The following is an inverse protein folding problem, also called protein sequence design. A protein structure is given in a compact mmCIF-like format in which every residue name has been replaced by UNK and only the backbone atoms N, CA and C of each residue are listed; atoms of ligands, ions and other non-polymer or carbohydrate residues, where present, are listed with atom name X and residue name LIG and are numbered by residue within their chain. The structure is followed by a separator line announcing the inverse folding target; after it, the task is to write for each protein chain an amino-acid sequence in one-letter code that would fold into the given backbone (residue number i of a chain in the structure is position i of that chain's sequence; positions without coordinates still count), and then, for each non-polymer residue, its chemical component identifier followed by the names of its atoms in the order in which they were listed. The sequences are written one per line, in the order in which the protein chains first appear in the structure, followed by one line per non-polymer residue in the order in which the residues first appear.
data_IF_021709324390
#
_entry.id   IF_021709324390
#
_cell.length_a   1.000
_cell.length_b   1.000
_cell.length_c   1.000
_cell.angle_alpha   90.00
_cell.angle_beta   90.00
_cell.angle_gamma   90.00
#
_symmetry.space_group_name_H-M   'P 1'
#
loop_
_entity.id
_entity.type
_entity.pdbx_description
1 polymer ?
#
# COMPACT_ATOMS: atom_id res chain seq x y z
N UNK A 1 -4.45 -14.61 1.72
CA UNK A 1 -4.46 -12.88 2.18
C UNK A 1 -2.46 -12.76 1.79
N UNK A 2 -2.25 -13.56 2.84
CA UNK A 2 -0.66 -13.64 2.44
C UNK A 2 -0.34 -13.53 1.36
N UNK A 3 -0.34 -14.42 0.60
CA UNK A 3 -0.27 -14.81 -1.19
C UNK A 3 -0.48 -13.48 -2.21
N UNK A 4 -1.66 -12.57 -1.69
CA UNK A 4 -2.08 -11.70 -2.53
C UNK A 4 -0.91 -10.31 -1.94
N UNK A 5 -0.75 -10.29 -0.69
CA UNK A 5 -0.15 -9.49 -0.33
C UNK A 5 1.76 -9.29 -0.44
N UNK A 6 2.04 -10.67 -0.46
CA UNK A 6 3.62 -10.73 -0.76
C UNK A 6 3.62 -10.27 -2.22
N UNK A 7 2.65 -10.58 -3.66
CA UNK A 7 2.55 -10.69 -4.60
C UNK A 7 2.31 -9.30 -4.83
N UNK A 8 1.81 -8.45 -4.21
CA UNK A 8 1.31 -6.73 -4.12
C UNK A 8 2.47 -6.04 -3.42
N UNK A 9 3.62 -6.66 -2.36
CA UNK A 9 4.86 -6.51 -2.05
C UNK A 9 5.62 -6.53 -2.96
N UNK A 10 6.15 -7.83 -3.75
CA UNK A 10 6.68 -7.55 -4.76
C UNK A 10 6.64 -6.71 -5.94
N UNK A 11 5.85 -6.31 -6.23
CA UNK A 11 5.08 -5.70 -7.33
C UNK A 11 5.36 -4.31 -6.78
N UNK A 12 5.06 -3.89 -5.50
CA UNK A 12 5.68 -2.39 -5.10
C UNK A 12 7.31 -2.35 -5.20
N UNK A 13 8.19 -3.17 -4.76
CA UNK A 13 9.40 -2.71 -4.57
C UNK A 13 10.15 -3.27 -6.00
N UNK A 14 9.54 -3.43 -6.66
CA UNK A 14 9.48 -3.41 -8.67
C UNK A 14 9.78 -1.85 -8.52
N UNK A 15 8.85 -1.79 -8.40
CA UNK A 15 8.32 -0.38 -8.80
C UNK A 15 9.20 1.12 -8.18
N UNK A 16 9.48 0.83 -6.82
CA UNK A 16 9.81 1.32 -6.01
C UNK A 16 11.16 0.74 -4.98
N UNK A 17 12.23 1.07 -5.82
CA UNK A 17 13.53 0.84 -5.19
C UNK A 17 14.10 1.72 -3.58
N UNK A 18 13.40 2.56 -3.72
CA UNK A 18 13.44 3.23 -2.22
C UNK A 18 13.03 2.75 -0.88
N UNK A 19 11.84 2.09 -1.17
CA UNK A 19 11.43 1.27 0.06
C UNK A 19 12.11 0.08 0.24
N UNK A 20 12.20 -0.33 1.57
CA UNK A 20 12.45 -1.61 2.76
C UNK A 20 11.02 -2.55 1.88
N UNK A 21 11.70 -3.85 2.12
CA UNK A 21 10.46 -4.49 1.95
C UNK A 21 9.48 -5.03 3.00
N UNK A 22 9.71 -4.66 3.95
CA UNK A 22 8.56 -3.88 5.48
C UNK A 22 7.71 -3.50 5.16
N UNK A 23 8.61 -2.00 4.61
CA UNK A 23 7.87 -0.98 4.05
C UNK A 23 6.65 -1.09 3.07
N UNK A 24 7.03 -1.64 2.03
CA UNK A 24 6.81 -1.81 0.82
C UNK A 24 5.44 -2.96 1.04
N UNK A 25 5.56 -3.61 2.14
CA UNK A 25 4.35 -4.17 2.83
C UNK A 25 3.37 -3.53 3.41
N UNK A 26 3.72 -2.74 4.81
CA UNK A 26 3.01 -1.50 5.09
C UNK A 26 2.16 -0.93 4.00
N UNK A 27 2.63 -0.42 3.18
CA UNK A 27 2.42 0.33 2.43
C UNK A 27 1.21 -0.39 1.42
N UNK A 28 1.02 -1.88 1.42
CA UNK A 28 0.03 -2.50 0.65
C UNK A 28 -1.00 -2.85 1.40
N UNK A 29 -0.72 -3.23 3.00
CA UNK A 29 -1.53 -3.67 3.74
C UNK A 29 -3.12 -2.31 4.39
N UNK A 30 -2.09 -0.96 4.19
CA UNK A 30 -2.73 0.24 4.52
C UNK A 30 -3.86 0.46 3.44
N UNK A 31 -3.14 0.21 2.32
CA UNK A 31 -3.91 0.29 0.79
C UNK A 31 -5.16 -0.27 0.97
N UNK A 32 -4.29 -1.52 1.06
CA UNK A 32 -5.93 -2.43 1.20
C UNK A 32 -7.10 -2.31 2.21
N UNK A 33 -6.86 -1.84 3.34
CA UNK A 33 -7.46 -1.51 4.62
C UNK A 33 -8.53 -0.26 3.85
N UNK A 34 -7.77 0.69 3.53
CA UNK A 34 -8.69 1.90 3.24
C UNK A 34 -9.51 1.90 2.09
N UNK A 35 -9.11 1.02 1.43
CA UNK A 35 -10.08 0.56 0.27
C UNK A 35 -11.03 -0.04 0.76
N UNK A 36 -11.06 -0.98 1.73
CA UNK A 36 -11.98 -1.69 2.52
C UNK A 36 -12.91 -0.68 2.86
N UNK A 37 -12.42 0.00 3.69
CA UNK A 37 -13.44 0.70 4.65
C UNK A 37 -13.43 1.97 3.95
N UNK A 38 -13.06 2.81 2.69
CA UNK A 38 -13.98 3.23 1.93
C UNK A 38 -15.05 3.30 1.09
N UNK A 39 -15.12 1.72 0.38
CA UNK A 39 -15.73 0.62 -0.19
C UNK A 39 -17.16 0.24 0.87
N UNK A 40 -16.96 -0.35 1.78
CA UNK A 40 -17.86 -0.83 3.04
C UNK A 40 -18.59 0.50 3.30
N UNK A 41 -18.30 1.34 3.42
CA UNK A 41 -19.01 3.42 3.31
C UNK A 41 -19.77 3.25 2.35
N UNK A 42 -19.50 3.16 1.12
CA UNK A 42 -20.61 3.70 0.38
C UNK A 42 -21.09 2.47 -0.36
N UNK A 43 -21.99 1.21 0.82
CA UNK A 43 -22.85 0.57 0.22
C UNK A 43 -22.88 -0.18 -0.37
N UNK A 44 -21.94 -0.30 -0.93
CA UNK A 44 -22.07 -1.44 -2.47
C UNK A 44 -21.87 -3.03 -1.74
N UNK A 45 -22.49 -4.09 -2.72
CA UNK A 45 -22.09 -5.06 -2.54
C UNK A 45 -20.65 -5.32 -2.09
N UNK A 46 -20.16 -5.83 -0.90
CA UNK A 46 -18.62 -6.27 -1.61
C UNK A 46 -18.33 -7.33 -2.43
N UNK A 47 -17.38 -6.62 -3.67
CA UNK A 47 -16.97 -7.44 -4.31
C UNK A 47 -15.88 -8.55 -3.96
N UNK A 48 -15.53 -8.39 -2.68
CA UNK A 48 -14.62 -9.61 -2.53
C UNK A 48 -12.98 -9.14 -2.85
N UNK A 49 -12.24 -10.03 -2.04
CA UNK A 49 -11.09 -9.86 -2.14
C UNK A 49 -9.91 -9.25 -3.58
N UNK A 50 -10.88 -10.10 -4.91
CA UNK A 50 -9.94 -9.49 -5.72
C UNK A 50 -10.28 -8.35 -6.86
N UNK A 51 -11.26 -7.91 -6.42
CA UNK A 51 -11.81 -6.69 -6.38
C UNK A 51 -10.95 -5.67 -5.71
N UNK A 52 -10.46 -5.48 -4.42
CA UNK A 52 -9.65 -4.96 -3.98
C UNK A 52 -8.42 -5.02 -4.15
N UNK A 53 -7.79 -6.45 -4.43
CA UNK A 53 -6.46 -6.73 -5.05
C UNK A 53 -6.26 -5.88 -6.58
N UNK A 54 -7.65 -5.99 -7.33
CA UNK A 54 -7.45 -5.09 -8.53
C UNK A 54 -7.24 -4.18 -8.25
N UNK A 55 -7.58 -3.37 -7.62
CA UNK A 55 -7.90 -1.33 -7.00
C UNK A 55 -6.25 -1.31 -6.44
N UNK A 56 -5.99 -1.98 -5.84
CA UNK A 56 -4.26 -1.74 -4.82
C UNK A 56 -3.63 -1.68 -5.65
N UNK A 57 -3.67 -2.93 -6.65
CA UNK A 57 -2.74 -2.85 -7.99
C UNK A 57 -2.34 -1.29 -8.71
N UNK A 58 -3.68 -1.41 -9.09
CA UNK A 58 -3.25 -0.09 -10.28
C UNK A 58 -2.91 0.94 -9.22
N UNK A 59 -3.60 1.27 -8.04
CA UNK A 59 -2.81 2.20 -6.98
C UNK A 59 -1.24 1.90 -6.87
N UNK A 60 -0.70 0.58 -6.75
CA UNK A 60 0.63 0.31 -7.03
C UNK A 60 1.26 0.82 -8.60
N UNK A 61 1.03 0.77 -9.34
CA UNK A 61 0.87 1.04 -10.90
C UNK A 61 1.01 2.28 -10.88
N UNK A 62 0.08 3.19 -10.94
CA UNK A 62 0.17 4.54 -10.63
C UNK A 62 0.80 5.63 -9.82
N UNK A 63 1.07 5.18 -8.55
CA UNK A 63 1.84 6.01 -7.32
C UNK A 63 2.82 5.27 -6.45
N UNK A 64 2.99 4.07 -7.21
CA UNK A 64 4.06 3.31 -6.14
C UNK A 64 5.26 3.72 -6.44
N UNK A 65 6.21 4.46 -7.25
CA UNK A 65 7.02 4.53 -7.41
C UNK A 65 7.62 6.04 -6.29
N UNK A 66 6.33 6.76 -5.86
CA UNK A 66 6.31 8.22 -5.59
C UNK A 66 5.94 7.69 -3.58
N UNK A 67 5.62 6.59 -3.08
CA UNK A 67 4.71 6.47 -2.28
C UNK A 67 5.71 6.73 -1.16
N UNK A 68 6.93 6.71 -1.33
CA UNK A 68 7.72 7.32 0.24
C UNK A 68 7.38 8.35 0.09
N UNK A 69 7.39 9.77 -0.88
CA UNK A 69 7.10 10.77 -0.60
C UNK A 69 5.67 11.55 0.07
N UNK A 70 5.01 10.39 0.18
CA UNK A 70 3.38 10.24 0.26
C UNK A 70 2.95 10.38 2.08
N UNK A 71 4.13 9.78 2.82
CA UNK A 71 3.87 9.62 3.61
C UNK A 71 4.01 10.72 4.93
N UNK A 72 4.36 11.57 4.61
CA UNK A 72 4.80 12.84 5.07
C UNK A 72 3.35 13.77 4.97
N UNK A 73 2.21 13.65 4.13
CA UNK A 73 1.14 14.15 4.10
C UNK A 73 0.35 13.58 5.37
N UNK A 74 0.21 12.54 5.16
CA UNK A 74 -1.17 12.17 6.22
C UNK A 74 -0.73 11.70 7.90
N UNK A 75 -1.53 12.55 8.46
CA UNK A 75 -0.85 12.28 9.93
C UNK A 75 -1.09 10.78 10.46
N UNK A 76 -2.23 10.09 9.76
CA UNK A 76 -2.03 8.65 10.66
C UNK A 76 -0.88 7.72 10.36
N UNK A 77 0.15 8.35 9.27
CA UNK A 77 1.10 7.59 8.50
C UNK A 77 2.67 8.34 9.10
N UNK A 78 2.64 9.43 9.60
CA UNK A 78 3.88 10.23 10.21
C UNK A 78 4.41 8.98 10.91
N UNK A 79 3.82 8.18 11.64
CA UNK A 79 5.12 7.21 12.40
C UNK A 79 5.86 6.21 11.74
N UNK A 80 5.00 5.83 10.24
CA UNK A 80 5.64 4.97 9.54
C UNK A 80 6.83 5.84 8.98
N UNK A 81 7.32 7.19 8.56
CA UNK A 81 8.58 7.53 8.41
C UNK A 81 9.67 8.02 9.51
N UNK A 82 9.17 7.92 10.73
CA UNK A 82 10.06 8.38 11.89
C UNK A 82 11.08 7.55 12.25
N UNK A 83 11.05 5.82 11.02
CA UNK A 83 12.02 4.53 11.41
C UNK A 83 13.34 5.33 10.39
N UNK A 84 14.32 5.29 10.64
CA UNK A 84 15.73 5.65 10.24
C UNK A 84 15.49 4.18 9.18
N UNK A 85 15.06 3.04 8.80
CA UNK A 85 14.71 1.62 8.47
C UNK A 85 14.47 2.03 6.95
N UNK A 86 13.85 3.24 6.74
CA UNK A 86 12.80 3.58 5.48
C UNK A 86 13.25 3.48 4.34
N UNK A 87 14.52 3.95 3.89
CA UNK A 87 15.31 4.27 2.98
C UNK A 87 16.29 3.39 2.51
N UNK A 88 16.12 2.16 1.50
CA UNK A 88 17.44 1.65 1.82
C UNK A 88 18.74 2.75 0.77
N UNK A 89 19.79 2.72 1.96
CA UNK A 89 20.74 3.80 1.70
C UNK A 89 21.59 3.33 0.87
#
# INVERSE_FOLDING_TARGET
MEEIFERLTTMLLDKNDRLSQDRARTWVELLWEDFEVTYAKAGHDYQGKEMTEKVVRQWIENYGSRLHEFAGRYEKYKHLLNDEQDVKH
#
